data_IF_999244363295
#
_entry.id   IF_999244363295
#
_cell.length_a   1.000
_cell.length_b   1.000
_cell.length_c   1.000
_cell.angle_alpha   90.00
_cell.angle_beta   90.00
_cell.angle_gamma   90.00
#
_symmetry.space_group_name_H-M   'P 1'
#
loop_
_entity.id
_entity.type
_entity.pdbx_description
1 polymer ?
#
# COMPACT_ATOMS: atom_id res chain seq x y z
N UNK A 1 -12.66 -7.08 18.06
CA UNK A 1 -13.33 -6.59 17.42
C UNK A 1 -12.76 -4.88 17.57
N UNK A 2 -11.99 -3.94 16.71
CA UNK A 2 -12.17 -2.73 16.96
C UNK A 2 -13.49 -1.76 16.24
N UNK A 3 -14.30 -1.24 17.08
CA UNK A 3 -14.69 -0.33 16.90
C UNK A 3 -14.64 0.84 15.82
N UNK A 4 -15.18 0.56 14.99
CA UNK A 4 -15.07 1.90 14.12
C UNK A 4 -15.66 2.75 14.15
N UNK A 5 -14.34 4.15 14.95
CA UNK A 5 -15.19 4.85 14.61
C UNK A 5 -15.73 5.83 13.63
N UNK A 6 -16.99 6.47 13.67
CA UNK A 6 -17.98 6.95 12.26
C UNK A 6 -17.93 8.67 12.87
N UNK A 7 -16.91 9.22 12.10
CA UNK A 7 -17.22 11.10 12.48
C UNK A 7 -17.72 11.63 11.29
N UNK A 8 -18.47 12.32 11.39
CA UNK A 8 -19.17 13.24 10.20
C UNK A 8 -18.49 14.51 10.06
N UNK A 9 -17.54 14.60 8.90
CA UNK A 9 -16.86 15.84 9.03
C UNK A 9 -17.56 16.82 8.80
N UNK A 10 -17.77 18.21 9.30
CA UNK A 10 -18.84 19.44 9.04
C UNK A 10 -18.11 20.15 8.01
N UNK A 11 -19.60 20.90 7.29
CA UNK A 11 -19.09 21.78 6.47
C UNK A 11 -18.68 20.86 5.09
N UNK A 12 -19.21 19.84 4.84
CA UNK A 12 -19.03 19.14 3.47
C UNK A 12 -20.61 19.16 3.03
N UNK A 13 -20.73 19.19 1.39
CA UNK A 13 -21.90 19.10 0.91
C UNK A 13 -22.25 17.59 0.56
N UNK A 14 -23.71 17.26 0.02
CA UNK A 14 -23.48 15.55 -0.25
C UNK A 14 -22.24 14.94 -1.64
N UNK A 15 -21.76 16.08 -2.52
CA UNK A 15 -21.59 15.83 -3.68
C UNK A 15 -19.90 15.82 -2.85
N UNK A 16 -19.44 16.29 -1.89
CA UNK A 16 -17.88 16.27 -1.22
C UNK A 16 -17.29 14.95 -1.15
N UNK A 17 -18.73 14.48 -0.06
CA UNK A 17 -18.76 13.20 0.29
C UNK A 17 -18.71 11.91 -0.88
N UNK A 18 -19.39 12.31 -1.65
CA UNK A 18 -19.13 11.66 -2.72
C UNK A 18 -17.86 11.20 -3.10
N UNK A 19 -17.37 12.33 -3.62
CA UNK A 19 -15.77 12.61 -4.21
C UNK A 19 -14.77 11.99 -3.41
N UNK A 20 -15.04 12.39 -1.96
CA UNK A 20 -14.15 11.55 -1.21
C UNK A 20 -14.23 10.23 -1.08
N UNK A 21 -15.49 9.92 -1.32
CA UNK A 21 -15.52 8.18 -1.27
C UNK A 21 -14.99 7.92 -2.14
N UNK A 22 -15.42 8.16 -3.39
CA UNK A 22 -14.53 8.02 -4.70
C UNK A 22 -12.59 7.98 -4.75
N UNK A 23 -12.28 8.82 -4.09
CA UNK A 23 -10.96 9.09 -3.84
C UNK A 23 -10.18 8.24 -2.88
N UNK A 24 -11.05 7.76 -1.96
CA UNK A 24 -11.06 6.92 -1.15
C UNK A 24 -10.84 5.54 -1.83
N UNK A 25 -11.50 5.12 -2.98
CA UNK A 25 -12.12 3.50 -3.51
C UNK A 25 -10.62 3.75 -4.75
N UNK A 26 -10.15 5.16 -5.26
CA UNK A 26 -9.01 4.82 -6.04
C UNK A 26 -7.55 4.80 -5.19
N UNK A 27 -7.39 5.40 -4.05
CA UNK A 27 -6.29 5.31 -2.58
C UNK A 27 -6.16 3.80 -2.95
N UNK A 28 -7.58 3.19 -2.53
CA UNK A 28 -7.13 1.94 -2.07
C UNK A 28 -6.79 0.86 -3.28
N UNK A 29 -7.10 1.39 -4.42
CA UNK A 29 -7.11 0.60 -5.53
C UNK A 29 -5.36 0.40 -6.06
N UNK A 30 -5.11 1.39 -6.37
CA UNK A 30 -3.46 2.44 -5.98
C UNK A 30 -2.84 1.26 -5.03
N UNK A 31 -2.81 1.48 -3.98
CA UNK A 31 -2.37 0.50 -2.74
C UNK A 31 -2.28 -0.85 -3.30
N UNK A 32 -3.32 -1.20 -3.33
CA UNK A 32 -3.48 -3.10 -3.88
C UNK A 32 -3.27 -2.78 -5.00
N UNK A 33 -2.91 -1.97 -6.08
CA UNK A 33 -1.57 -2.19 -7.35
C UNK A 33 -0.01 -2.12 -6.92
N UNK A 34 0.19 -1.33 -6.16
CA UNK A 34 2.04 -1.39 -5.47
C UNK A 34 1.91 -2.57 -4.61
N UNK A 35 1.05 -3.26 -3.82
CA UNK A 35 1.16 -4.15 -2.87
C UNK A 35 1.53 -5.68 -3.74
N UNK A 36 0.53 -5.82 -4.89
CA UNK A 36 0.56 -6.63 -5.88
C UNK A 36 2.07 -6.89 -6.92
N UNK A 37 2.46 -5.70 -7.20
CA UNK A 37 3.53 -5.65 -7.79
C UNK A 37 4.67 -5.77 -7.02
N UNK A 38 5.15 -5.53 -5.64
CA UNK A 38 5.88 -6.08 -4.66
C UNK A 38 5.96 -7.79 -4.20
N UNK A 39 4.48 -7.83 -4.27
CA UNK A 39 4.41 -9.41 -4.05
C UNK A 39 4.91 -10.00 -4.68
N UNK A 40 4.54 -10.09 -6.57
CA UNK A 40 4.24 -10.70 -7.47
C UNK A 40 6.58 -10.46 -8.18
N UNK A 41 7.07 -9.49 -7.63
CA UNK A 41 8.30 -9.71 -7.52
C UNK A 41 9.16 -10.29 -6.58
N UNK A 42 8.69 -10.05 -5.65
CA UNK A 42 9.09 -11.18 -4.33
C UNK A 42 8.75 -12.38 -4.84
N UNK A 43 8.15 -13.07 -5.10
CA UNK A 43 7.55 -14.20 -5.43
C UNK A 43 8.96 -14.47 -6.51
N UNK A 44 8.76 -14.05 -7.69
CA UNK A 44 9.89 -14.08 -8.98
C UNK A 44 11.23 -13.96 -8.60
N UNK A 45 11.95 -12.79 -8.22
CA UNK A 45 12.97 -12.53 -7.31
C UNK A 45 13.44 -12.75 -6.18
N UNK A 46 12.51 -13.30 -5.51
CA UNK A 46 13.03 -13.52 -3.86
C UNK A 46 13.44 -12.09 -3.24
N UNK A 47 13.28 -10.93 -4.01
CA UNK A 47 14.03 -9.35 -3.65
C UNK A 47 12.66 -8.94 -3.29
N UNK A 48 13.11 -7.31 -2.91
CA UNK A 48 12.31 -6.26 -2.19
C UNK A 48 12.34 -5.01 -3.32
N UNK A 49 11.07 -5.00 -4.21
CA UNK A 49 10.93 -3.67 -4.78
C UNK A 49 10.67 -2.44 -4.15
N UNK A 50 11.80 -2.35 -4.60
CA UNK A 50 12.17 -0.71 -4.03
C UNK A 50 10.68 0.18 -4.41
N UNK A 51 10.53 1.40 -3.42
CA UNK A 51 9.44 2.34 -4.46
C UNK A 51 9.95 3.03 -5.18
N UNK A 52 10.92 3.66 -5.80
CA UNK A 52 11.48 3.97 -6.45
C UNK A 52 10.75 3.38 -8.31
N UNK A 53 11.07 2.30 -8.04
CA UNK A 53 10.77 1.01 -9.50
C UNK A 53 9.55 0.81 -9.43
N UNK A 54 8.44 0.53 -7.86
CA UNK A 54 6.90 0.32 -8.42
C UNK A 54 6.77 1.32 -8.60
N UNK A 55 7.22 3.12 -8.17
CA UNK A 55 6.42 3.84 -8.84
C UNK A 55 6.83 4.21 -10.77
N UNK A 56 7.90 3.79 -10.93
CA UNK A 56 8.52 3.74 -12.25
C UNK A 56 6.48 2.93 -13.41
N UNK A 57 6.64 1.66 -12.81
CA UNK A 57 5.60 0.83 -12.69
C UNK A 57 4.37 1.83 -12.88
N UNK A 58 3.70 2.46 -11.72
CA UNK A 58 2.28 2.95 -11.51
C UNK A 58 2.04 4.12 -12.16
N UNK A 59 2.78 4.98 -12.38
CA UNK A 59 3.21 6.47 -12.75
C UNK A 59 1.84 6.88 -13.97
N UNK A 60 2.18 5.63 -14.71
CA UNK A 60 0.65 5.49 -15.67
C UNK A 60 -0.21 4.65 -15.70
N UNK A 61 -0.55 4.22 -14.07
CA UNK A 61 -1.75 3.61 -14.02
C UNK A 61 -3.01 4.67 -14.34
N UNK A 62 -4.10 4.02 -14.39
CA UNK A 62 -5.48 4.64 -14.36
C UNK A 62 -5.71 5.36 -12.70
N UNK A 63 -5.24 4.32 -11.81
CA UNK A 63 -5.66 4.92 -10.49
C UNK A 63 -4.56 5.84 -9.58
N UNK A 64 -3.38 5.82 -10.43
CA UNK A 64 -2.21 6.93 -10.03
C UNK A 64 -2.78 8.19 -10.47
N UNK A 65 -3.46 8.06 -12.19
CA UNK A 65 -3.27 9.55 -12.63
C UNK A 65 -4.84 10.13 -12.12
N UNK A 66 -5.70 9.10 -11.38
CA UNK A 66 -6.98 10.06 -10.83
C UNK A 66 -6.64 10.29 -10.01
N UNK A 67 -5.61 10.36 -8.85
CA UNK A 67 -5.24 11.26 -8.03
C UNK A 67 -4.11 11.99 -8.31
N UNK A 68 -4.15 12.90 -7.11
CA UNK A 68 -2.90 14.40 -6.91
C UNK A 68 -1.61 13.49 -7.00
N UNK A 69 -0.55 13.63 -7.70
CA UNK A 69 0.64 13.21 -7.75
C UNK A 69 1.36 12.94 -5.94
N UNK A 70 0.89 13.91 -5.49
CA UNK A 70 1.29 13.89 -4.22
C UNK A 70 1.25 12.65 -3.23
N UNK A 71 -0.47 12.47 -3.71
CA UNK A 71 -1.37 11.93 -2.54
C UNK A 71 -0.92 10.61 -3.05
N UNK A 72 -0.80 10.42 -4.69
CA UNK A 72 -0.79 9.27 -4.90
C UNK A 72 1.06 8.77 -4.69
N UNK A 73 1.70 9.40 -4.77
CA UNK A 73 3.35 8.78 -3.81
C UNK A 73 3.38 8.77 -2.36
N UNK A 74 2.89 9.65 -1.89
CA UNK A 74 2.22 9.11 -0.07
C UNK A 74 1.82 7.49 -0.03
N UNK A 75 0.79 7.36 -1.03
CA UNK A 75 0.02 6.07 -0.95
C UNK A 75 1.48 5.15 -1.62
N UNK A 76 2.27 5.21 -2.48
CA UNK A 76 3.07 4.52 -2.37
C UNK A 76 4.22 4.53 -1.31
N UNK A 77 4.29 5.27 -0.69
CA UNK A 77 5.49 5.33 0.28
C UNK A 77 4.91 4.88 1.21
N UNK A 78 4.11 4.86 2.09
CA UNK A 78 3.23 3.78 3.21
C UNK A 78 3.08 2.25 2.68
N UNK A 79 3.10 1.76 1.23
CA UNK A 79 3.29 0.33 0.44
C UNK A 79 4.84 0.75 1.51
N UNK A 80 5.77 0.92 0.42
CA UNK A 80 7.24 0.44 0.53
C UNK A 80 7.59 0.59 2.24
N UNK A 81 7.01 1.48 2.88
CA UNK A 81 7.23 1.39 4.53
C UNK A 81 6.91 0.23 5.23
N UNK A 82 5.90 -0.55 4.86
CA UNK A 82 4.98 -1.52 5.41
C UNK A 82 5.76 -2.53 4.84
N UNK A 83 6.38 -2.53 3.80
CA UNK A 83 7.30 -4.19 3.07
C UNK A 83 8.32 -3.84 3.92
N UNK A 84 9.20 -2.40 4.04
CA UNK A 84 10.50 -2.35 4.29
C UNK A 84 10.32 -2.92 5.94
N UNK A 85 9.55 -2.92 6.94
CA UNK A 85 9.31 -3.30 7.52
C UNK A 85 8.99 -5.00 8.06
N UNK A 86 8.51 -5.78 6.88
CA UNK A 86 8.09 -7.02 6.57
C UNK A 86 9.70 -7.63 6.64
N UNK A 87 10.01 -6.96 5.48
CA UNK A 87 11.84 -7.60 5.00
C UNK A 87 12.88 -7.65 6.50
N UNK A 88 12.41 -6.34 7.00
CA UNK A 88 13.36 -6.65 8.11
C UNK A 88 12.92 -8.08 9.26
N UNK A 89 11.84 -7.85 9.47
CA UNK A 89 11.35 -8.95 10.46
C UNK A 89 11.69 -10.37 10.20
N UNK A 90 11.75 -10.40 7.94
CA UNK A 90 11.80 -11.39 7.72
C UNK A 90 13.42 -12.01 8.01
N UNK A 91 14.10 -11.15 8.04
CA UNK A 91 15.92 -10.78 8.29
C UNK A 91 15.84 -11.35 9.86
N UNK A 92 15.36 -10.67 10.69
CA UNK A 92 15.27 -11.31 11.83
C UNK A 92 15.16 -12.99 12.51
N UNK A 93 14.03 -13.03 11.33
CA UNK A 93 13.39 -14.44 11.39
C UNK A 93 13.95 -15.40 10.74
N UNK A 94 15.09 -15.13 9.92
CA UNK A 94 16.27 -15.71 9.47
C UNK A 94 17.48 -16.02 10.03
N UNK A 95 17.70 -15.44 11.38
CA UNK A 95 18.73 -15.11 12.13
C UNK A 95 17.81 -15.79 13.50
N UNK A 96 16.76 -16.76 13.46
CA UNK A 96 16.25 -17.12 14.82
C UNK A 96 15.76 -16.18 16.02
N UNK A 97 15.40 -15.16 15.55
CA UNK A 97 15.22 -13.88 16.72
C UNK A 97 13.48 -13.97 16.52
N UNK A 98 12.41 -14.63 15.26
CA UNK A 98 11.30 -14.75 15.30
C UNK A 98 11.39 -16.31 14.31
N UNK A 99 9.76 -16.83 14.92
CA UNK A 99 9.27 -17.88 14.05
C UNK A 99 9.01 -18.24 12.50
N UNK A 100 9.33 -18.41 11.72
CA UNK A 100 9.81 -17.99 10.22
C UNK A 100 8.70 -18.35 9.63
N UNK A 101 7.85 -19.29 10.25
CA UNK A 101 6.63 -19.92 9.74
C UNK A 101 5.28 -18.60 10.04
N UNK A 102 5.84 -18.00 11.00
CA UNK A 102 5.25 -16.33 11.22
C UNK A 102 4.99 -15.07 10.24
N UNK A 103 6.08 -15.34 9.57
CA UNK A 103 6.53 -14.07 9.02
C UNK A 103 6.70 -14.35 7.33
N UNK A 104 5.81 -14.54 7.23
CA UNK A 104 5.49 -15.23 5.41
C UNK A 104 4.02 -13.95 4.88
N UNK A 105 4.11 -14.03 3.34
CA UNK A 105 3.09 -13.25 2.57
C UNK A 105 2.33 -14.02 2.09
N UNK A 106 0.64 -14.28 2.28
CA UNK A 106 0.01 -15.19 1.66
C UNK A 106 0.31 -15.04 0.32
N UNK A 107 -0.47 -16.45 -0.13
CA UNK A 107 -0.45 -16.72 -1.33
C UNK A 107 -2.00 -16.76 -1.93
#
# INVERSE_FOLDING_TARGET
>A
MHLTVKQQVKRLSKEDYRTIRELCHIAKNLANEAIYNVRQYYFSEGEFLKYEKNYTLLKNSPNYKALNSNMAQQILKEVDGSFKSFFSLLKLAKQGKYAFKDCRLPH
#
